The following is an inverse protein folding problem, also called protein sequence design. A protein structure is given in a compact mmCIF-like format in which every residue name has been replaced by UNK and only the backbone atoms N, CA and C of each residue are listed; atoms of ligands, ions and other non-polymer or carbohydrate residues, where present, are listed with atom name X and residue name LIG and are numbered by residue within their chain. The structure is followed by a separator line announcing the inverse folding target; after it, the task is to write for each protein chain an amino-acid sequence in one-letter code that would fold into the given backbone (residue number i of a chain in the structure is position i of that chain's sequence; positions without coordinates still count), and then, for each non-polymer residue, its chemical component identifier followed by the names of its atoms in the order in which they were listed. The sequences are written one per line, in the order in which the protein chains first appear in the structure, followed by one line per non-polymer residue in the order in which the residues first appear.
data_IF_100118144968
#
_entry.id   IF_100118144968
#
_cell.length_a   1.000
_cell.length_b   1.000
_cell.length_c   1.000
_cell.angle_alpha   90.00
_cell.angle_beta   90.00
_cell.angle_gamma   90.00
#
_symmetry.space_group_name_H-M   'P 1'
#
loop_
_entity.id
_entity.type
_entity.pdbx_description
1 polymer ?
#
# COMPACT_ATOMS: atom_id res chain seq x y z
N UNK A 1 12.24 30.65 27.73
CA UNK A 1 11.32 29.21 27.02
C UNK A 1 10.96 29.73 25.61
N UNK A 2 11.24 29.09 24.57
CA UNK A 2 10.71 28.83 23.47
C UNK A 2 9.00 28.64 23.75
N UNK A 3 8.26 29.10 23.19
CA UNK A 3 7.02 29.22 23.51
C UNK A 3 6.21 28.84 21.22
N UNK A 4 6.26 27.98 21.27
CA UNK A 4 5.86 27.23 19.98
C UNK A 4 4.42 27.48 19.84
N UNK A 5 3.90 28.73 18.76
CA UNK A 5 2.43 28.80 18.62
C UNK A 5 2.24 28.11 16.94
N UNK A 6 1.57 27.80 17.00
CA UNK A 6 0.46 27.03 15.80
C UNK A 6 1.12 28.19 14.34
N UNK A 7 1.50 27.98 13.37
CA UNK A 7 1.77 28.85 12.44
C UNK A 7 0.03 29.34 11.72
N UNK A 8 0.27 30.94 11.67
CA UNK A 8 -1.10 31.40 10.66
C UNK A 8 -0.91 30.97 9.64
N UNK A 9 0.02 31.17 8.87
CA UNK A 9 0.54 30.57 7.66
C UNK A 9 -0.48 29.40 6.42
N UNK A 10 -1.58 30.03 6.18
CA UNK A 10 -2.23 29.01 5.14
C UNK A 10 -1.65 28.87 3.66
N UNK A 11 -0.80 29.53 3.55
CA UNK A 11 -0.68 29.48 2.21
C UNK A 11 0.25 28.72 1.69
N UNK A 12 0.26 27.62 0.85
CA UNK A 12 1.30 27.23 0.24
C UNK A 12 0.98 26.79 -1.15
N UNK A 13 2.45 27.02 -2.00
CA UNK A 13 2.80 26.89 -3.31
C UNK A 13 3.45 25.70 -3.79
N UNK A 14 2.78 24.72 -4.68
CA UNK A 14 1.42 24.83 -5.25
C UNK A 14 0.71 25.07 -4.01
N UNK A 15 -0.57 25.15 -4.34
CA UNK A 15 -1.78 25.35 -2.94
C UNK A 15 -1.94 23.50 -3.00
N UNK A 16 -2.17 23.21 -1.96
CA UNK A 16 -2.83 21.54 -1.85
C UNK A 16 -3.96 21.85 -2.79
N UNK A 17 -4.30 20.52 -3.81
CA UNK A 17 -5.50 20.10 -4.55
C UNK A 17 -6.49 19.60 -3.74
N UNK A 18 -7.59 19.85 -3.86
CA UNK A 18 -8.99 19.76 -3.12
C UNK A 18 -9.70 18.07 -3.89
N UNK A 19 -8.54 17.19 -3.67
CA UNK A 19 -9.26 15.68 -4.26
C UNK A 19 -10.87 15.40 -3.66
N UNK A 20 -11.34 15.03 -4.71
CA UNK A 20 -12.56 14.26 -4.42
C UNK A 20 -12.25 12.51 -3.81
N UNK A 21 -12.46 12.07 -2.17
CA UNK A 21 -12.08 11.19 -1.87
C UNK A 21 -12.91 10.31 -2.95
N UNK A 22 -13.67 9.97 -3.79
CA UNK A 22 -13.68 8.70 -5.11
C UNK A 22 -14.17 9.66 -5.87
N UNK A 23 -13.18 9.70 -7.21
CA UNK A 23 -13.30 10.00 -8.16
C UNK A 23 -13.59 9.08 -9.69
N UNK A 24 -15.21 9.29 -10.16
CA UNK A 24 -15.17 8.89 -11.35
C UNK A 24 -15.54 9.23 -12.43
N UNK A 25 -15.22 8.29 -13.70
CA UNK A 25 -15.47 8.78 -15.09
C UNK A 25 -15.49 8.03 -16.25
N UNK A 26 -16.23 8.10 -17.21
CA UNK A 26 -16.15 7.62 -18.92
C UNK A 26 -14.78 8.21 -19.48
N UNK A 27 -13.59 7.46 -19.45
CA UNK A 27 -12.75 7.54 -20.47
C UNK A 27 -13.08 7.63 -22.22
N UNK A 28 -13.81 6.56 -22.20
CA UNK A 28 -14.58 5.94 -23.26
C UNK A 28 -15.69 5.16 -23.28
N UNK A 29 -16.89 4.67 -24.11
CA UNK A 29 -17.61 3.86 -23.51
C UNK A 29 -17.42 2.57 -23.05
N UNK A 30 -16.27 2.34 -23.40
CA UNK A 30 -15.65 1.02 -22.88
C UNK A 30 -14.75 0.92 -21.40
N UNK A 31 -13.69 2.01 -21.40
CA UNK A 31 -12.98 2.60 -20.18
C UNK A 31 -13.59 2.95 -19.14
N UNK A 32 -13.94 2.31 -17.80
CA UNK A 32 -14.10 3.51 -17.00
C UNK A 32 -13.13 3.80 -15.82
N UNK A 33 -12.84 4.87 -15.50
CA UNK A 33 -12.13 5.63 -14.41
C UNK A 33 -12.55 5.37 -12.97
N UNK A 34 -11.91 4.85 -11.86
CA UNK A 34 -12.23 5.36 -10.53
C UNK A 34 -11.07 5.73 -10.22
N UNK A 35 -11.05 6.82 -9.29
CA UNK A 35 -9.65 7.31 -8.24
C UNK A 35 -10.29 6.85 -6.57
N UNK A 36 -9.27 6.31 -6.08
CA UNK A 36 -9.73 6.12 -5.03
C UNK A 36 -8.73 6.65 -3.93
N UNK A 37 -8.88 7.50 -3.68
CA UNK A 37 -7.79 8.81 -2.87
C UNK A 37 -7.62 9.06 -1.56
N UNK A 38 -8.47 7.95 -1.16
CA UNK A 38 -8.04 7.94 0.70
C UNK A 38 -8.72 6.71 1.21
N UNK A 39 -8.03 5.62 1.96
CA UNK A 39 -8.90 4.51 2.48
C UNK A 39 -8.58 5.02 3.91
N UNK A 40 -8.70 6.51 4.45
CA UNK A 40 -8.61 6.94 5.69
C UNK A 40 -9.98 7.22 6.10
N UNK A 41 -11.01 7.56 4.88
CA UNK A 41 -12.40 7.63 5.29
C UNK A 41 -13.25 6.82 4.65
N UNK A 42 -13.62 6.35 5.42
CA UNK A 42 -15.14 5.22 5.34
C UNK A 42 -16.24 4.97 4.42
N UNK A 43 -16.11 6.27 4.58
CA UNK A 43 -17.13 7.08 3.27
C UNK A 43 -17.02 6.64 1.91
N UNK A 44 -15.02 5.96 1.36
CA UNK A 44 -15.27 5.84 0.27
C UNK A 44 -15.97 4.13 -0.07
N UNK A 45 -16.26 3.64 0.45
CA UNK A 45 -16.68 2.31 0.41
C UNK A 45 -18.81 2.41 0.05
N UNK A 46 -18.89 3.61 0.48
CA UNK A 46 -20.15 3.51 0.40
C UNK A 46 -20.50 4.22 -0.99
N UNK A 47 -19.41 5.10 -1.34
CA UNK A 47 -19.28 5.97 -2.97
C UNK A 47 -18.91 5.13 -4.04
N UNK A 48 -18.49 4.34 -3.59
CA UNK A 48 -17.74 2.81 -4.47
C UNK A 48 -19.02 2.21 -4.77
N UNK A 49 -19.95 1.68 -3.68
CA UNK A 49 -21.44 0.78 -4.21
C UNK A 49 -21.80 1.63 -5.31
N UNK A 50 -22.38 2.62 -4.96
CA UNK A 50 -22.96 4.02 -5.54
C UNK A 50 -22.82 3.88 -6.99
N UNK A 51 -20.96 3.59 -7.51
CA UNK A 51 -20.98 3.54 -8.75
C UNK A 51 -21.11 2.07 -9.31
N UNK A 52 -21.38 1.16 -8.40
CA UNK A 52 -21.05 -0.12 -8.96
C UNK A 52 -22.29 -0.61 -10.31
N UNK A 53 -23.27 0.27 -10.28
CA UNK A 53 -24.25 -0.09 -11.39
C UNK A 53 -23.63 0.72 -12.73
N UNK A 54 -22.54 1.69 -12.55
CA UNK A 54 -22.20 1.97 -14.05
C UNK A 54 -20.89 1.41 -14.03
N UNK A 55 -19.87 0.91 -13.19
CA UNK A 55 -18.62 0.36 -13.17
C UNK A 55 -19.05 -1.64 -13.83
N UNK A 56 -20.26 -1.69 -13.62
CA UNK A 56 -20.81 -3.48 -14.14
C UNK A 56 -21.21 -3.11 -15.86
N UNK A 57 -21.05 -1.89 -16.50
CA UNK A 57 -20.95 -1.60 -17.66
C UNK A 57 -20.06 -1.74 -18.06
N UNK A 58 -18.43 -1.25 -17.52
CA UNK A 58 -17.22 -1.17 -17.91
C UNK A 58 -16.79 -2.45 -18.63
N UNK A 59 -15.84 -2.13 -19.69
CA UNK A 59 -15.52 -3.39 -20.43
C UNK A 59 -13.97 -3.31 -19.56
N UNK A 60 -13.42 -2.27 -19.61
CA UNK A 60 -12.00 -2.29 -19.15
C UNK A 60 -11.62 -0.95 -18.01
N UNK A 61 -11.09 -0.93 -16.74
CA UNK A 61 -11.29 -0.70 -15.93
C UNK A 61 -9.92 0.49 -15.47
N UNK A 62 -9.61 1.19 -15.01
CA UNK A 62 -8.61 2.21 -14.59
C UNK A 62 -9.08 2.49 -13.23
N UNK A 63 -8.03 1.90 -12.01
CA UNK A 63 -8.22 2.11 -10.83
C UNK A 63 -7.18 3.00 -10.06
N UNK A 64 -7.37 4.30 -9.76
CA UNK A 64 -6.29 5.23 -9.73
C UNK A 64 -6.06 5.17 -8.18
N UNK A 65 -5.09 5.17 -7.31
CA UNK A 65 -3.96 4.98 -6.60
C UNK A 65 -3.08 6.01 -6.23
N UNK A 66 -2.71 6.63 -7.26
CA UNK A 66 -1.50 7.61 -7.09
C UNK A 66 -1.58 8.43 -6.23
N UNK A 67 -2.71 8.76 -5.24
CA UNK A 67 -3.33 9.88 -4.29
C UNK A 67 -3.37 9.36 -3.41
N UNK A 68 -3.28 7.99 -3.21
CA UNK A 68 -3.95 7.17 -1.88
C UNK A 68 -2.55 7.11 -1.32
N UNK A 69 -2.67 8.10 0.78
CA UNK A 69 -1.61 7.03 1.47
C UNK A 69 -2.51 6.58 2.54
N UNK A 70 -3.21 6.00 1.98
CA UNK A 70 -3.86 4.69 2.56
C UNK A 70 -4.82 4.69 3.48
N UNK A 71 -4.71 4.55 5.18
CA UNK A 71 -5.63 4.46 6.49
C UNK A 71 -5.96 3.03 6.72
N UNK A 72 -7.44 2.52 6.57
CA UNK A 72 -7.69 1.38 6.86
C UNK A 72 -7.54 0.17 5.99
N UNK A 73 -6.73 -1.28 5.89
CA UNK A 73 -6.96 -2.16 5.29
C UNK A 73 -8.27 -2.63 4.54
N UNK A 74 -9.11 -2.86 5.51
CA UNK A 74 -10.46 -3.27 5.74
C UNK A 74 -11.11 -2.62 4.44
N UNK A 75 -10.84 -1.12 4.49
CA UNK A 75 -11.81 -0.65 3.51
C UNK A 75 -11.20 -0.86 2.13
N UNK A 76 -10.07 -1.26 1.84
CA UNK A 76 -9.35 -1.46 0.45
C UNK A 76 -9.94 -2.56 -0.03
N UNK A 77 -9.44 -3.75 1.31
CA UNK A 77 -10.02 -5.39 1.03
C UNK A 77 -11.41 -5.32 0.22
N UNK A 78 -12.22 -4.36 1.30
CA UNK A 78 -13.80 -4.16 0.77
C UNK A 78 -14.35 -3.93 -0.57
N UNK A 79 -13.37 -3.23 -0.74
CA UNK A 79 -13.32 -2.42 -2.33
C UNK A 79 -12.97 -4.41 -3.53
N UNK A 80 -12.00 -4.42 -3.07
CA UNK A 80 -11.09 -5.07 -4.13
C UNK A 80 -11.70 -6.40 -4.06
N UNK A 81 -12.80 -6.88 -3.06
CA UNK A 81 -13.28 -8.34 -3.44
C UNK A 81 -14.20 -7.65 -4.39
N UNK A 82 -14.90 -7.05 -4.82
CA UNK A 82 -15.92 -6.60 -6.39
C UNK A 82 -14.49 -6.41 -7.81
N UNK A 83 -13.38 -6.30 -7.55
CA UNK A 83 -12.31 -6.41 -8.14
C UNK A 83 -11.49 -7.68 -8.67
N UNK A 84 -11.85 -8.78 -7.86
CA UNK A 84 -10.87 -9.79 -8.02
C UNK A 84 -11.54 -11.59 -8.25
N UNK A 85 -11.17 -12.53 -9.16
CA UNK A 85 -11.59 -13.52 -9.00
C UNK A 85 -11.34 -14.53 -7.74
N UNK A 86 -10.65 -14.11 -6.95
CA UNK A 86 -10.47 -15.32 -5.64
C UNK A 86 -11.72 -14.80 -4.18
N UNK A 87 -11.95 -16.09 -3.78
CA UNK A 87 -12.47 -15.89 -2.78
C UNK A 87 -11.46 -15.76 -1.46
N UNK A 88 -10.19 -16.21 -1.67
CA UNK A 88 -8.66 -16.31 -0.71
C UNK A 88 -7.97 -15.28 -0.71
N UNK A 89 -8.27 -14.20 -0.16
CA UNK A 89 -7.39 -12.81 -0.37
C UNK A 89 -5.95 -13.23 0.57
N UNK A 90 -4.95 -13.21 -0.29
CA UNK A 90 -3.63 -13.43 0.39
C UNK A 90 -2.69 -11.63 0.89
N UNK A 91 -3.21 -10.92 1.71
CA UNK A 91 -2.15 -10.19 2.04
C UNK A 91 -0.79 -10.28 2.36
N UNK A 92 -0.22 -8.58 2.88
CA UNK A 92 1.13 -9.19 3.39
C UNK A 92 1.31 -9.73 4.57
N UNK A 93 2.42 -10.34 4.62
CA UNK A 93 3.33 -11.30 5.75
C UNK A 93 4.34 -10.62 6.90
N UNK A 94 3.55 -10.68 7.95
CA UNK A 94 4.19 -9.42 9.14
C UNK A 94 4.96 -10.13 10.14
N UNK A 95 6.24 -9.31 10.14
CA UNK A 95 7.10 -10.34 11.68
C UNK A 95 7.71 -9.10 11.98
N UNK A 96 7.63 -9.12 13.45
CA UNK A 96 8.32 -8.46 14.27
C UNK A 96 9.78 -8.49 14.60
N UNK A 97 10.82 -7.60 15.10
CA UNK A 97 12.02 -7.95 15.82
C UNK A 97 11.20 -8.41 17.52
N UNK A 98 11.88 -9.44 17.75
CA UNK A 98 11.13 -10.48 19.04
C UNK A 98 12.84 -9.83 20.14
N UNK A 99 12.52 -8.97 20.50
CA UNK A 99 13.65 -7.87 21.53
C UNK A 99 13.73 -8.28 22.90
N UNK A 100 14.43 -9.58 23.35
CA UNK A 100 14.88 -9.62 24.36
C UNK A 100 16.14 -9.08 25.19
N UNK A 101 16.21 -7.74 25.77
CA UNK A 101 17.70 -7.02 26.20
C UNK A 101 18.73 -8.13 26.57
N UNK A 102 18.27 -9.10 27.70
CA UNK A 102 18.89 -9.95 28.16
C UNK A 102 19.91 -11.21 27.19
N UNK A 103 18.94 -11.64 26.05
CA UNK A 103 19.17 -12.39 25.18
C UNK A 103 20.47 -11.69 24.29
N UNK A 104 20.20 -10.56 24.09
CA UNK A 104 21.04 -9.71 23.38
C UNK A 104 22.36 -9.30 23.74
N UNK A 105 22.30 -9.09 24.92
CA UNK A 105 23.34 -9.05 26.01
C UNK A 105 24.51 -10.55 26.29
N UNK A 106 23.42 -11.92 26.59
CA UNK A 106 24.35 -13.05 26.04
C UNK A 106 24.64 -13.40 24.78
N UNK A 107 24.47 -12.66 23.73
CA UNK A 107 24.30 -13.61 22.19
C UNK A 107 25.84 -12.38 21.87
N UNK A 108 26.47 -11.09 22.30
CA UNK A 108 27.63 -10.78 22.79
C UNK A 108 28.48 -11.73 22.61
N UNK A 109 28.38 -12.70 23.96
CA UNK A 109 29.89 -13.77 24.15
C UNK A 109 29.43 -15.00 22.96
N UNK A 110 28.24 -15.18 22.43
CA UNK A 110 27.93 -16.35 21.83
C UNK A 110 28.70 -16.47 20.52
N UNK A 111 29.31 -17.52 20.02
CA UNK A 111 29.82 -18.04 18.74
C UNK A 111 29.14 -18.86 18.20
N UNK A 112 28.87 -18.47 17.11
CA UNK A 112 28.60 -19.77 16.04
C UNK A 112 28.35 -21.34 16.00
N UNK A 113 29.43 -21.28 16.50
CA UNK A 113 30.01 -22.98 17.27
C UNK A 113 28.96 -23.37 18.49
N UNK A 114 28.68 -22.71 19.42
CA UNK A 114 27.99 -22.61 20.42
C UNK A 114 26.43 -22.96 20.03
N UNK A 115 25.83 -22.39 18.88
CA UNK A 115 24.86 -22.82 18.35
C UNK A 115 24.00 -24.68 17.85
N UNK A 116 25.16 -24.90 17.67
CA UNK A 116 25.21 -26.55 16.97
C UNK A 116 23.61 -27.33 17.78
N UNK A 117 23.39 -27.24 18.77
CA UNK A 117 22.41 -27.78 19.54
C UNK A 117 22.06 -27.45 20.49
N UNK A 118 22.07 -26.18 20.71
CA UNK A 118 21.59 -25.28 21.80
C UNK A 118 20.32 -24.55 21.12
N UNK A 119 19.26 -24.70 21.54
CA UNK A 119 18.41 -23.28 20.65
C UNK A 119 18.27 -21.96 21.48
N UNK A 120 19.10 -21.79 22.35
CA UNK A 120 19.08 -20.56 23.74
C UNK A 120 20.19 -19.99 23.04
N UNK A 121 21.01 -20.50 23.19
CA UNK A 121 22.45 -19.77 22.69
C UNK A 121 22.35 -19.24 21.05
N UNK A 122 21.71 -20.41 20.15
CA UNK A 122 21.18 -19.79 18.99
C UNK A 122 20.39 -18.74 18.77
N UNK A 123 19.16 -18.50 20.24
CA UNK A 123 18.23 -17.73 19.98
C UNK A 123 19.14 -16.26 20.46
N UNK A 124 19.90 -16.34 21.26
CA UNK A 124 20.90 -15.24 22.40
C UNK A 124 21.65 -14.71 20.90
N UNK A 125 22.53 -15.25 20.09
CA UNK A 125 23.06 -15.24 18.71
C UNK A 125 22.30 -14.01 18.11
N UNK A 126 21.01 -14.65 17.42
CA UNK A 126 20.26 -14.55 16.96
C UNK A 126 19.67 -12.63 17.29
N UNK A 127 19.38 -12.81 18.71
CA UNK A 127 18.28 -11.42 19.13
C UNK A 127 20.03 -10.65 19.47
N UNK A 128 21.02 -10.67 19.72
CA UNK A 128 22.55 -10.04 19.32
C UNK A 128 23.03 -9.38 17.77
N UNK A 129 22.07 -10.72 17.13
CA UNK A 129 22.82 -9.67 15.58
C UNK A 129 21.26 -8.99 15.00
N UNK A 130 20.68 -8.37 15.73
CA UNK A 130 19.02 -8.11 15.04
C UNK A 130 18.75 -9.36 14.08
N UNK A 131 18.96 -10.18 14.38
CA UNK A 131 18.06 -11.42 13.48
C UNK A 131 17.05 -12.56 13.89
N UNK A 132 16.78 -12.15 15.12
CA UNK A 132 15.65 -13.04 15.73
C UNK A 132 14.25 -12.13 15.46
N UNK A 133 13.10 -12.73 14.98
CA UNK A 133 11.82 -11.84 15.16
C UNK A 133 10.92 -12.95 15.73
N UNK A 134 9.78 -12.39 15.80
CA UNK A 134 8.11 -13.19 15.99
C UNK A 134 7.76 -12.89 14.66
N UNK A 135 7.27 -14.37 13.94
CA UNK A 135 6.21 -14.55 12.97
C UNK A 135 5.21 -13.56 13.48
N UNK A 136 4.15 -13.37 12.71
CA UNK A 136 2.72 -13.30 13.22
C UNK A 136 2.00 -14.50 12.55
N UNK A 137 1.09 -15.01 12.96
CA UNK A 137 0.21 -15.86 12.55
C UNK A 137 -0.23 -15.48 10.82
N UNK A 138 -0.51 -15.92 9.98
CA UNK A 138 -0.73 -15.62 8.34
C UNK A 138 -1.92 -16.70 8.28
N UNK A 139 -2.95 -15.80 7.86
CA UNK A 139 -4.17 -16.20 7.65
C UNK A 139 -4.67 -15.83 5.97
N UNK A 140 -5.40 -16.24 5.03
CA UNK A 140 -5.80 -15.40 4.10
C UNK A 140 -7.18 -14.91 4.31
N UNK A 141 -7.19 -13.79 3.89
CA UNK A 141 -8.97 -12.93 4.00
C UNK A 141 -10.09 -13.24 3.14
N UNK A 142 -10.90 -13.77 4.13
CA UNK A 142 -12.19 -14.71 2.58
C UNK A 142 -12.86 -13.12 2.28
N UNK A 143 -12.89 -13.09 0.90
CA UNK A 143 -13.63 -11.94 0.30
C UNK A 143 -15.30 -12.52 -0.07
N UNK A 144 -15.81 -11.67 0.53
CA UNK A 144 -17.71 -12.15 1.02
C UNK A 144 -18.60 -11.22 0.09
N UNK A 145 -17.63 -10.38 -1.35
CA UNK A 145 -18.98 -9.61 -2.04
C UNK A 145 -19.89 -10.83 -2.07
N UNK A 146 -21.21 -10.17 -2.00
CA UNK A 146 -22.66 -10.96 -2.24
C UNK A 146 -22.96 -10.46 -4.13
N UNK A 147 -22.64 -9.53 -4.15
CA UNK A 147 -22.96 -8.94 -5.54
C UNK A 147 -21.91 -9.59 -6.80
N UNK A 148 -22.40 -8.79 -7.91
CA UNK A 148 -21.66 -9.42 -8.76
C UNK A 148 -20.14 -9.00 -9.37
N UNK A 149 -19.03 -9.77 -9.34
CA UNK A 149 -17.77 -9.00 -9.50
C UNK A 149 -17.45 -8.17 -10.65
N UNK A 150 -16.77 -7.41 -10.81
CA UNK A 150 -15.70 -6.62 -12.15
C UNK A 150 -14.64 -7.24 -12.36
N UNK A 151 -14.88 -7.98 -13.43
CA UNK A 151 -13.36 -9.19 -13.53
C UNK A 151 -13.12 -8.74 -14.93
N UNK A 152 -12.30 -7.25 -15.44
CA UNK A 152 -12.04 -7.22 -16.40
C UNK A 152 -10.76 -6.91 -16.49
N UNK A 153 -10.67 -6.52 -17.89
CA UNK A 153 -8.64 -5.91 -17.98
C UNK A 153 -8.73 -4.53 -17.01
N UNK A 154 -7.83 -4.40 -16.34
CA UNK A 154 -7.45 -3.20 -15.36
C UNK A 154 -6.43 -2.90 -14.95
N UNK A 155 -6.29 -1.20 -14.86
CA UNK A 155 -4.91 -1.18 -14.86
C UNK A 155 -5.18 -0.30 -13.21
N UNK A 156 -3.76 -0.77 -12.31
CA UNK A 156 -4.10 -0.26 -11.15
C UNK A 156 -3.02 1.08 -11.41
N UNK A 157 -3.32 2.53 -11.48
CA UNK A 157 -2.41 3.74 -11.31
C UNK A 157 -2.00 3.88 -9.92
N UNK A 158 -0.40 4.16 -9.98
CA UNK A 158 0.49 3.78 -8.87
C UNK A 158 1.58 4.91 -8.51
N UNK A 159 1.87 5.40 -7.77
CA UNK A 159 3.01 6.37 -7.16
C UNK A 159 3.66 6.16 -5.97
N UNK A 160 4.46 7.47 -5.93
CA UNK A 160 5.26 8.00 -4.33
C UNK A 160 3.96 8.24 -3.76
N UNK A 161 3.01 8.59 -3.63
CA UNK A 161 2.20 8.86 -2.68
C UNK A 161 0.88 7.48 -2.16
N UNK A 162 0.93 6.45 -3.20
CA UNK A 162 0.38 5.51 -2.68
C UNK A 162 1.09 4.74 -1.59
N UNK A 163 0.54 4.59 -0.30
CA UNK A 163 1.02 4.22 0.84
C UNK A 163 0.30 3.64 1.55
N UNK A 164 1.08 2.50 2.95
CA UNK A 164 -0.15 2.20 4.03
C UNK A 164 -1.14 0.55 3.39
N UNK A 165 -2.02 1.16 3.81
CA UNK A 165 -3.58 0.15 3.37
C UNK A 165 -3.60 0.19 2.12
N UNK A 166 -2.69 1.69 0.65
CA UNK A 166 -3.19 1.41 -0.82
C UNK A 166 -2.49 0.81 -1.20
N UNK A 167 -0.87 0.24 0.19
CA UNK A 167 -0.36 -0.86 -0.43
C UNK A 167 -0.67 -2.12 -0.57
N UNK A 168 -1.16 -2.27 0.71
CA UNK A 168 -1.99 -3.55 1.06
C UNK A 168 -2.74 -3.98 0.06
N UNK A 169 -3.50 -3.13 -0.86
CA UNK A 169 -4.66 -3.91 -1.26
C UNK A 169 -3.89 -3.89 -2.81
N UNK A 170 -2.79 -3.46 -3.22
CA UNK A 170 -1.80 -3.87 -4.56
C UNK A 170 -1.35 -5.38 -4.42
N UNK A 171 -0.90 -5.57 -2.94
CA UNK A 171 -0.39 -6.74 -2.26
C UNK A 171 -1.47 -8.13 -2.30
N UNK A 172 -2.64 -7.79 -2.12
CA UNK A 172 -3.83 -7.94 -2.37
C UNK A 172 -4.22 -8.62 -3.79
N UNK A 173 -3.95 -8.08 -4.49
CA UNK A 173 -4.44 -7.83 -6.46
C UNK A 173 -2.85 -7.79 -7.08
N UNK A 174 -2.24 -8.75 -6.45
CA UNK A 174 -0.75 -9.48 -7.21
C UNK A 174 -1.12 -10.64 -7.71
N UNK A 175 -1.44 -11.52 -7.36
CA UNK A 175 -1.97 -12.09 -8.05
C UNK A 175 -3.09 -12.36 -8.99
N UNK A 176 -3.64 -11.30 -9.65
CA UNK A 176 -4.74 -11.02 -10.30
C UNK A 176 -4.71 -10.38 -11.69
N UNK A 177 -4.51 -11.58 -12.75
CA UNK A 177 -3.35 -12.15 -13.84
C UNK A 177 -4.82 -10.49 -14.92
N UNK A 178 -5.75 -10.24 -14.43
CA UNK A 178 -6.59 -9.24 -15.14
C UNK A 178 -5.99 -7.82 -14.49
N UNK A 179 -5.24 -7.52 -13.87
CA UNK A 179 -4.71 -6.72 -13.38
C UNK A 179 -3.41 -6.09 -13.37
N UNK A 180 -2.54 -4.95 -13.86
CA UNK A 180 -1.33 -4.31 -13.90
C UNK A 180 -1.26 -3.08 -13.37
N UNK A 181 -0.11 -2.69 -12.88
CA UNK A 181 0.19 -1.49 -12.49
C UNK A 181 0.90 -0.93 -13.11
N UNK A 182 1.00 0.49 -13.18
CA UNK A 182 1.32 1.76 -14.21
C UNK A 182 2.02 2.68 -13.38
N UNK A 183 3.28 2.97 -13.57
CA UNK A 183 3.52 4.42 -12.92
C UNK A 183 4.56 4.17 -12.18
N UNK A 184 4.60 4.27 -11.26
CA UNK A 184 6.42 4.69 -10.17
C UNK A 184 6.30 4.28 -9.36
N UNK A 185 7.38 3.68 -8.55
CA UNK A 185 7.01 2.96 -6.77
C UNK A 185 6.33 3.73 -6.27
N UNK A 186 6.03 2.61 -5.24
CA UNK A 186 4.76 3.31 -4.26
C UNK A 186 5.70 3.94 -2.89
N UNK A 187 5.46 4.24 -2.10
CA UNK A 187 6.08 4.49 -1.01
C UNK A 187 6.72 3.75 -0.17
N UNK A 188 6.50 2.64 -0.17
CA UNK A 188 7.12 1.68 0.93
C UNK A 188 6.93 1.44 2.22
N UNK A 189 5.75 1.88 2.98
CA UNK A 189 5.68 1.78 4.13
C UNK A 189 4.48 0.80 4.38
N UNK A 190 4.45 0.41 6.22
CA UNK A 190 3.64 -0.26 6.38
C UNK A 190 2.26 -0.26 6.65
N UNK A 191 2.66 1.46 6.98
CA UNK A 191 1.51 1.95 7.54
C UNK A 191 0.72 2.27 9.31
N UNK A 192 1.39 1.02 10.03
CA UNK A 192 1.54 0.82 11.49
C UNK A 192 2.65 0.97 12.17
N UNK A 193 2.75 2.52 12.42
CA UNK A 193 4.05 2.63 13.28
C UNK A 193 3.31 2.78 14.82
N UNK A 194 4.70 2.42 15.58
CA UNK A 194 4.28 2.91 17.19
C UNK A 194 4.33 4.19 17.24
N UNK A 195 3.77 5.21 18.00
CA UNK A 195 3.58 7.07 18.08
C UNK A 195 3.78 6.50 19.72
N UNK A 196 5.34 7.82 19.99
CA UNK A 196 5.36 8.14 20.95
C UNK A 196 6.14 9.48 21.38
N UNK A 197 5.60 10.14 22.76
CA UNK A 197 5.91 11.30 23.21
C UNK A 197 7.79 11.62 23.21
N UNK A 198 8.17 12.48 23.31
CA UNK A 198 9.23 13.38 22.97
C UNK A 198 9.15 14.20 23.97
N UNK A 199 10.09 14.33 24.93
CA UNK A 199 10.84 15.12 26.35
C UNK A 199 10.49 16.78 25.66
N UNK A 200 9.87 17.47 25.86
CA UNK A 200 10.08 19.00 25.34
C UNK A 200 8.63 19.21 23.98
N UNK A 201 7.62 17.87 24.42
CA UNK A 201 6.32 18.46 23.88
C UNK A 201 6.18 18.16 22.31
N UNK A 202 7.21 17.54 21.66
CA UNK A 202 7.03 16.62 20.52
C UNK A 202 6.80 15.67 20.24
N UNK A 203 6.54 14.88 19.06
CA UNK A 203 6.50 13.38 19.05
C UNK A 203 7.23 12.57 17.92
N UNK A 204 7.15 11.50 18.16
CA UNK A 204 7.87 10.55 17.47
C UNK A 204 7.18 9.54 17.10
N UNK A 205 7.60 8.79 15.43
CA UNK A 205 7.04 7.59 15.10
C UNK A 205 7.91 6.59 14.39
N UNK A 206 7.64 5.19 14.84
CA UNK A 206 8.24 4.04 14.31
C UNK A 206 8.07 3.30 14.21
N UNK A 207 8.50 2.53 12.53
CA UNK A 207 7.58 1.13 12.04
C UNK A 207 8.23 0.32 12.73
N UNK A 208 7.23 -0.91 13.42
CA UNK A 208 7.57 -2.09 14.42
C UNK A 208 7.75 -3.16 13.68
N UNK A 209 7.39 -3.43 12.45
CA UNK A 209 7.01 -4.63 11.49
C UNK A 209 7.59 -4.43 10.37
N UNK A 210 7.83 -5.88 9.85
CA UNK A 210 8.76 -5.64 8.43
C UNK A 210 7.34 -6.75 7.82
N UNK A 211 7.51 -6.35 6.57
CA UNK A 211 6.08 -6.59 5.78
C UNK A 211 6.54 -7.18 4.66
N UNK A 212 6.28 -8.35 4.24
CA UNK A 212 6.78 -9.02 2.84
C UNK A 212 5.21 -9.06 1.97
N UNK A 213 5.57 -9.40 0.77
CA UNK A 213 4.87 -10.08 0.08
C UNK A 213 4.07 -11.83 0.41
N UNK A 214 3.24 -12.18 0.34
CA UNK A 214 2.83 -13.81 0.73
C UNK A 214 4.28 -14.29 0.31
N UNK A 215 4.96 -14.81 -1.03
CA UNK A 215 5.89 -15.54 -1.21
C UNK A 215 7.45 -15.01 -0.88
N UNK A 216 7.65 -13.69 -0.01
CA UNK A 216 8.67 -13.40 0.89
C UNK A 216 9.09 -11.83 -0.14
N UNK A 217 8.76 -11.48 -1.25
CA UNK A 217 9.34 -10.02 -2.07
C UNK A 217 9.14 -8.90 -1.02
N UNK A 218 10.13 -8.18 -0.95
CA UNK A 218 10.06 -7.11 0.15
C UNK A 218 9.87 -6.28 -0.72
N UNK A 219 8.77 -5.16 0.19
CA UNK A 219 8.04 -3.82 -0.59
C UNK A 219 8.55 -2.93 0.09
N UNK A 220 8.81 -2.73 1.60
CA UNK A 220 9.01 -1.92 2.86
C UNK A 220 10.75 -1.50 2.49
N UNK A 221 10.34 0.08 2.28
CA UNK A 221 11.79 0.96 2.19
C UNK A 221 12.15 0.84 0.26
N UNK A 222 11.46 0.44 -0.40
CA UNK A 222 11.47 0.05 -1.61
C UNK A 222 10.43 0.11 -2.82
N UNK A 223 9.56 0.39 -1.85
CA UNK A 223 7.87 0.36 -2.90
C UNK A 223 7.43 -0.53 -3.52
N UNK A 224 5.98 -0.83 -3.58
CA UNK A 224 5.88 -1.81 -4.57
C UNK A 224 6.18 -1.21 -5.59
N UNK A 225 6.16 -2.08 -6.67
CA UNK A 225 6.78 -1.45 -8.12
C UNK A 225 5.63 -1.88 -9.13
N UNK A 226 5.64 -1.22 -10.32
CA UNK A 226 4.74 -1.31 -11.02
C UNK A 226 5.17 -2.14 -12.21
N UNK A 227 4.77 -2.87 -12.78
CA UNK A 227 4.79 -4.08 -13.82
C UNK A 227 5.12 -2.96 -15.15
N UNK A 228 4.64 -1.44 -15.62
CA UNK A 228 5.02 -0.72 -16.38
C UNK A 228 5.56 0.74 -15.50
N UNK A 229 6.67 0.88 -15.45
CA UNK A 229 6.78 1.92 -15.32
C UNK A 229 6.96 3.33 -15.72
N UNK A 230 6.73 3.93 -15.18
CA UNK A 230 6.20 5.81 -16.43
C UNK A 230 6.40 7.15 -15.41
N UNK A 231 7.75 7.52 -15.28
CA UNK A 231 7.58 9.01 -15.16
C UNK A 231 7.06 9.74 -15.55
N UNK A 232 6.55 10.94 -14.52
CA UNK A 232 5.93 12.19 -14.68
C UNK A 232 7.08 13.09 -14.99
N UNK A 233 7.04 13.72 -15.92
CA UNK A 233 8.53 14.83 -16.31
C UNK A 233 7.99 16.00 -15.67
N UNK A 234 8.81 16.82 -15.06
CA UNK A 234 8.35 18.52 -14.88
C UNK A 234 7.76 19.01 -16.17
N UNK A 235 8.36 18.89 -17.46
CA UNK A 235 7.66 19.20 -18.51
C UNK A 235 5.97 18.56 -18.58
N UNK A 236 5.95 17.61 -18.14
CA UNK A 236 4.46 17.22 -18.38
C UNK A 236 3.92 17.84 -17.43
N UNK A 237 4.42 18.05 -16.07
CA UNK A 237 3.70 19.37 -15.09
C UNK A 237 2.96 20.24 -15.48
N UNK A 238 3.86 21.10 -16.12
CA UNK A 238 3.55 22.50 -16.89
C UNK A 238 2.97 22.44 -18.04
N UNK A 239 3.20 21.50 -19.07
CA UNK A 239 2.09 21.20 -19.92
C UNK A 239 0.68 20.89 -19.48
N UNK A 240 0.42 20.15 -18.36
CA UNK A 240 -0.95 19.37 -17.63
C UNK A 240 -1.19 18.00 -18.41
N UNK A 241 -0.16 17.66 -18.51
CA UNK A 241 -0.23 16.22 -19.24
C UNK A 241 0.11 15.33 -17.92
N UNK A 242 -1.29 14.07 -18.44
CA UNK A 242 -0.83 12.96 -17.52
C UNK A 242 -0.20 11.20 -18.17
N UNK A 243 1.13 11.33 -18.56
CA UNK A 243 1.88 10.34 -18.69
C UNK A 243 1.55 8.98 -18.34
N UNK A 244 1.01 9.08 -17.29
CA UNK A 244 0.48 7.68 -16.32
C UNK A 244 -0.47 7.30 -16.99
N UNK A 245 -1.52 7.84 -17.22
CA UNK A 245 -3.26 7.75 -17.77
C UNK A 245 -2.74 7.52 -19.08
N UNK A 246 -2.46 8.48 -19.99
CA UNK A 246 -2.35 8.13 -21.32
C UNK A 246 -1.72 6.82 -21.84
N UNK A 247 -0.92 5.98 -20.76
CA UNK A 247 0.06 5.09 -21.44
C UNK A 247 -0.83 4.17 -20.41
N UNK A 248 -1.67 3.72 -19.81
CA UNK A 248 -2.64 2.72 -19.25
C UNK A 248 -3.97 3.12 -20.10
N UNK A 249 -4.54 4.46 -20.74
CA UNK A 249 -5.59 3.88 -21.99
C UNK A 249 -4.73 3.32 -23.36
N UNK A 250 -3.66 3.65 -23.14
CA UNK A 250 -3.08 3.25 -24.53
C UNK A 250 -2.87 1.36 -24.33
N UNK A 251 -2.45 1.37 -23.08
CA UNK A 251 -2.62 -0.65 -22.72
C UNK A 251 -3.59 -0.97 -22.76
N UNK A 252 -4.79 -0.74 -22.19
CA UNK A 252 -6.30 -1.31 -22.19
C UNK A 252 -6.40 -1.27 -23.53
N UNK A 253 -6.43 -0.01 -24.59
CA UNK A 253 -6.61 -0.10 -25.77
C UNK A 253 -6.08 -1.48 -26.81
N UNK A 254 -5.06 -1.83 -26.40
CA UNK A 254 -4.56 -2.66 -27.24
C UNK A 254 -4.88 -4.34 -26.63
N UNK A 255 -5.25 -4.53 -25.45
CA UNK A 255 -6.64 -5.73 -24.90
C UNK A 255 -7.64 -5.60 -25.83
N UNK A 256 -7.73 -6.86 -26.50
CA UNK A 256 -8.88 -7.19 -26.73
C UNK A 256 -10.14 -7.64 -25.60
#
# INVERSE_FOLDING_TARGET
ILTHDETTEKEVYPPFEDWQLLEFKWIDPQIAYVALNSFDNPKIDTLFIEKLPELYKAKKLIVDLRNNGGGNTNIGTEILQYLTHDTLLYGSRSRSRDHIPTLKAWGQWTEPKDTLDDPWAKKALLSYQDAYYYDFPYEPDTARAEAARIVVPTVLLIGHNTASAAEDFLIYADNQEHMIKIGEPTFGSTGQPMMFELPGGGSARICTKEDTYPDGRKFVGYGVQPDILVHKTLSDYQQGKDPVLERAIQFLQKKE
#
